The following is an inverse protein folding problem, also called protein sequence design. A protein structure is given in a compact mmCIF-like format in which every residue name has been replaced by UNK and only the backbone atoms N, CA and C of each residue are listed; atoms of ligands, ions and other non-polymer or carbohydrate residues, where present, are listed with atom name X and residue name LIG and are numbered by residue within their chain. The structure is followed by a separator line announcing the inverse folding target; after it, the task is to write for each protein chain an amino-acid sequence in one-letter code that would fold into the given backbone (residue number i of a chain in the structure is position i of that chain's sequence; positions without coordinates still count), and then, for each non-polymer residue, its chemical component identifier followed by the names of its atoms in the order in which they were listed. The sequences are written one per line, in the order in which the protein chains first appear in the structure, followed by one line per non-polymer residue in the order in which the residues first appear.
data_IF_272129403893
#
_entry.id   IF_272129403893
#
_cell.length_a   1.000
_cell.length_b   1.000
_cell.length_c   1.000
_cell.angle_alpha   90.00
_cell.angle_beta   90.00
_cell.angle_gamma   90.00
#
_symmetry.space_group_name_H-M   'P 1'
#
loop_
_entity.id
_entity.type
_entity.pdbx_description
1 polymer ?
#
# COMPACT_ATOMS: atom_id res chain seq x y z
N UNK A 1 -4.59 18.42 -75.24
CA UNK A 1 -5.87 18.76 -74.24
C UNK A 1 -5.82 17.91 -72.69
N UNK A 2 -5.60 19.25 -71.98
CA UNK A 2 -5.82 18.67 -70.39
C UNK A 2 -7.04 18.70 -69.65
N UNK A 3 -7.97 17.90 -69.74
CA UNK A 3 -8.61 17.31 -68.92
C UNK A 3 -8.77 17.98 -67.57
N UNK A 4 -8.91 19.41 -66.94
CA UNK A 4 -9.40 20.22 -65.84
C UNK A 4 -9.94 19.16 -64.64
N UNK A 5 -9.41 18.53 -63.89
CA UNK A 5 -9.97 17.45 -62.80
C UNK A 5 -10.53 18.41 -62.12
N UNK A 6 -12.25 18.71 -61.91
CA UNK A 6 -12.61 19.62 -60.53
C UNK A 6 -12.71 18.53 -59.21
N UNK A 7 -11.64 19.32 -58.17
CA UNK A 7 -11.55 18.90 -56.91
C UNK A 7 -13.61 18.85 -56.61
N UNK A 8 -13.53 17.45 -55.67
CA UNK A 8 -14.78 17.10 -55.36
C UNK A 8 -14.96 17.76 -54.00
N UNK A 9 -16.36 18.64 -54.25
CA UNK A 9 -16.22 19.94 -52.83
C UNK A 9 -16.74 18.55 -51.86
N UNK A 10 -16.73 19.02 -50.76
CA UNK A 10 -17.32 18.08 -49.50
C UNK A 10 -18.76 18.45 -49.13
N UNK A 11 -19.91 17.77 -49.00
CA UNK A 11 -21.37 18.05 -49.02
C UNK A 11 -21.09 18.68 -47.20
N UNK A 12 -21.76 18.88 -46.82
CA UNK A 12 -22.67 19.24 -45.59
C UNK A 12 -22.92 18.01 -44.71
N UNK A 13 -23.72 16.93 -45.62
CA UNK A 13 -23.89 15.73 -44.84
C UNK A 13 -22.81 14.79 -44.74
N UNK A 14 -21.95 14.26 -45.55
CA UNK A 14 -20.75 13.98 -45.33
C UNK A 14 -20.21 14.28 -44.04
N UNK A 15 -19.51 15.78 -43.83
CA UNK A 15 -19.30 16.47 -42.98
C UNK A 15 -20.03 15.89 -41.35
N UNK A 16 -21.53 15.77 -41.17
CA UNK A 16 -22.56 16.01 -40.56
C UNK A 16 -22.23 14.38 -39.89
N UNK A 17 -22.41 13.54 -40.84
CA UNK A 17 -22.34 11.79 -40.32
C UNK A 17 -21.14 11.74 -40.05
N UNK A 18 -19.86 12.59 -40.42
CA UNK A 18 -18.26 12.08 -39.57
C UNK A 18 -18.67 12.57 -38.14
N UNK A 19 -19.18 13.56 -38.28
CA UNK A 19 -19.02 14.16 -36.48
C UNK A 19 -19.98 13.44 -35.86
N UNK A 20 -21.08 12.74 -36.52
CA UNK A 20 -22.09 12.17 -35.37
C UNK A 20 -21.89 10.98 -35.25
N UNK A 21 -20.84 9.90 -36.18
CA UNK A 21 -20.04 9.02 -35.72
C UNK A 21 -19.30 9.05 -35.14
N UNK A 22 -18.04 9.97 -35.32
CA UNK A 22 -17.11 10.33 -33.69
C UNK A 22 -18.06 10.26 -32.75
N UNK A 23 -18.93 11.29 -32.63
CA UNK A 23 -19.73 11.63 -31.61
C UNK A 23 -20.60 10.42 -30.83
N UNK A 24 -21.18 9.70 -31.83
CA UNK A 24 -21.21 8.08 -31.26
C UNK A 24 -20.47 7.38 -30.55
N UNK A 25 -18.92 7.29 -31.24
CA UNK A 25 -17.51 6.58 -30.91
C UNK A 25 -17.51 7.07 -29.38
N UNK A 26 -17.18 8.44 -29.53
CA UNK A 26 -16.47 9.14 -28.25
C UNK A 26 -17.31 9.15 -27.12
N UNK A 27 -19.15 8.90 -27.11
CA UNK A 27 -19.74 8.81 -26.28
C UNK A 27 -19.54 7.17 -25.25
N UNK A 28 -19.42 6.29 -26.29
CA UNK A 28 -19.00 4.94 -25.91
C UNK A 28 -17.67 5.01 -24.77
N UNK A 29 -16.51 5.62 -25.62
CA UNK A 29 -15.33 5.24 -25.09
C UNK A 29 -14.87 5.80 -23.86
N UNK A 30 -15.48 7.51 -23.75
CA UNK A 30 -14.99 8.43 -22.69
C UNK A 30 -15.91 7.52 -21.68
N UNK A 31 -16.32 6.43 -20.78
CA UNK A 31 -16.64 5.95 -19.78
C UNK A 31 -15.98 4.51 -19.94
N UNK A 32 -15.82 3.90 -20.41
CA UNK A 32 -15.11 2.80 -20.56
C UNK A 32 -13.62 2.95 -20.28
N UNK A 33 -13.40 3.99 -20.98
CA UNK A 33 -11.47 4.01 -20.58
C UNK A 33 -10.94 4.61 -18.96
N UNK A 34 -11.84 5.46 -18.76
CA UNK A 34 -12.27 5.68 -17.06
C UNK A 34 -12.25 4.54 -16.04
N UNK A 35 -12.97 3.10 -16.45
CA UNK A 35 -12.60 1.98 -15.80
C UNK A 35 -12.04 1.06 -15.87
N UNK A 36 -11.11 1.36 -17.28
CA UNK A 36 -9.85 0.39 -17.65
C UNK A 36 -8.68 0.78 -17.11
N UNK A 37 -8.57 1.91 -17.14
CA UNK A 37 -7.29 3.06 -16.30
C UNK A 37 -7.56 2.73 -14.72
N UNK A 38 -8.74 2.80 -14.23
CA UNK A 38 -8.71 2.19 -13.28
C UNK A 38 -8.74 1.23 -12.07
N UNK A 39 -9.06 -0.25 -13.14
CA UNK A 39 -8.41 -1.58 -13.07
C UNK A 39 -6.92 -1.71 -13.21
N UNK A 40 -6.62 -1.27 -13.94
CA UNK A 40 -5.07 -1.18 -14.51
C UNK A 40 -4.10 -0.51 -12.93
N UNK A 41 -4.69 0.83 -12.58
CA UNK A 41 -3.85 1.45 -11.57
C UNK A 41 -4.03 0.45 -10.28
N UNK A 42 -5.62 0.00 -10.25
CA UNK A 42 -5.50 -1.48 -8.92
C UNK A 42 -4.11 -2.33 -8.79
N UNK A 43 -4.23 -3.53 -10.36
CA UNK A 43 -3.99 -3.93 -10.58
C UNK A 43 -2.21 -3.89 -10.41
N UNK A 44 -2.11 -2.68 -10.65
CA UNK A 44 -0.24 -1.99 -10.08
C UNK A 44 0.08 -1.53 -8.92
N UNK A 45 -1.04 -1.13 -8.19
CA UNK A 45 -0.47 -1.16 -6.56
C UNK A 45 -0.66 -2.46 -6.32
N UNK A 46 -1.15 -3.81 -6.92
CA UNK A 46 -0.98 -4.84 -6.26
C UNK A 46 0.37 -5.68 -6.61
N UNK A 47 0.68 -5.02 -7.66
CA UNK A 47 2.43 -5.40 -8.24
C UNK A 47 3.16 -4.63 -7.36
N UNK A 48 3.11 -3.48 -7.13
CA UNK A 48 3.92 -2.62 -5.96
C UNK A 48 4.05 -2.78 -5.04
N UNK A 49 2.90 -3.49 -3.81
CA UNK A 49 3.23 -3.86 -2.90
C UNK A 49 3.43 -5.30 -2.92
N UNK A 50 3.06 -5.84 -3.61
CA UNK A 50 4.20 -7.25 -3.72
C UNK A 50 5.42 -6.98 -3.53
N UNK A 51 5.94 -6.71 -4.53
CA UNK A 51 7.70 -6.30 -4.83
C UNK A 51 8.06 -5.69 -3.69
N UNK A 52 7.66 -4.86 -3.11
CA UNK A 52 8.01 -4.57 -1.55
C UNK A 52 8.05 -5.73 -0.44
N UNK A 53 6.94 -6.04 -0.43
CA UNK A 53 6.66 -7.52 0.27
C UNK A 53 7.86 -8.42 0.58
N UNK A 54 7.99 -8.90 -1.02
CA UNK A 54 9.20 -9.23 -1.19
C UNK A 54 10.67 -8.93 -1.14
N UNK A 55 10.66 -7.95 -1.00
CA UNK A 55 11.41 -6.98 -0.15
C UNK A 55 11.66 -7.36 1.11
N UNK A 56 10.98 -7.20 1.83
CA UNK A 56 10.67 -7.04 3.22
C UNK A 56 11.18 -8.82 3.66
N UNK A 57 10.74 -9.80 2.91
CA UNK A 57 11.13 -10.83 3.11
C UNK A 57 12.34 -11.50 3.09
N UNK A 58 13.32 -10.93 2.16
CA UNK A 58 14.96 -10.93 1.34
C UNK A 58 15.68 -10.34 2.31
N UNK A 59 14.77 -9.18 3.01
CA UNK A 59 15.96 -8.14 3.77
C UNK A 59 15.42 -9.56 5.48
N UNK A 60 14.38 -10.15 5.27
CA UNK A 60 14.96 -10.75 6.75
C UNK A 60 15.77 -12.19 6.47
N UNK A 61 15.69 -13.04 5.47
CA UNK A 61 16.65 -13.90 5.04
C UNK A 61 18.11 -13.24 4.95
N UNK A 62 18.38 -12.47 4.94
CA UNK A 62 19.69 -12.15 5.00
C UNK A 62 19.99 -11.58 6.61
N UNK A 63 19.02 -11.10 7.28
CA UNK A 63 19.44 -10.65 8.53
C UNK A 63 18.47 -11.78 9.41
N UNK A 64 19.12 -13.33 9.55
CA UNK A 64 18.93 -13.95 10.68
C UNK A 64 17.01 -14.35 10.95
N UNK A 65 16.41 -13.99 9.98
CA UNK A 65 15.03 -14.46 10.16
C UNK A 65 14.39 -13.23 10.54
N UNK A 66 14.84 -11.81 11.35
CA UNK A 66 14.67 -10.78 11.50
C UNK A 66 14.24 -9.33 10.21
N UNK A 67 12.03 -9.53 10.04
CA UNK A 67 12.05 -8.34 9.83
C UNK A 67 13.06 -6.80 9.29
N UNK A 68 12.40 -5.92 8.96
CA UNK A 68 12.98 -4.94 8.98
C UNK A 68 12.67 -3.43 9.75
N UNK A 69 12.73 -3.02 11.08
CA UNK A 69 12.30 -2.52 11.97
C UNK A 69 11.50 -0.92 11.34
N UNK A 70 10.31 -1.19 11.81
CA UNK A 70 9.64 -0.28 11.10
C UNK A 70 9.85 1.53 11.31
N UNK A 71 10.58 1.72 12.06
CA UNK A 71 11.74 2.35 12.62
C UNK A 71 12.87 2.73 13.39
N UNK A 72 13.70 3.39 12.70
CA UNK A 72 15.26 3.07 13.31
C UNK A 72 15.94 4.52 14.08
N UNK A 73 15.91 4.74 14.93
CA UNK A 73 16.34 6.26 15.51
C UNK A 73 17.90 5.97 16.17
N UNK A 74 18.12 4.67 15.95
CA UNK A 74 19.74 4.43 16.58
C UNK A 74 20.75 4.09 15.44
N UNK A 75 20.35 3.97 14.65
CA UNK A 75 21.25 3.77 13.34
C UNK A 75 21.32 4.58 11.65
N UNK A 76 20.59 5.65 12.52
CA UNK A 76 20.73 6.97 11.31
C UNK A 76 18.84 7.39 10.56
N UNK A 77 17.56 7.31 11.55
CA UNK A 77 16.61 7.66 11.30
C UNK A 77 16.05 6.66 10.08
N UNK A 78 16.16 5.71 10.11
CA UNK A 78 15.87 4.97 8.58
C UNK A 78 14.44 3.67 9.41
N UNK A 79 13.50 4.28 8.52
CA UNK A 79 12.45 3.42 7.81
C UNK A 79 12.43 2.44 7.40
N UNK A 80 11.40 0.94 7.60
CA UNK A 80 11.68 0.23 6.93
C UNK A 80 11.43 0.33 5.46
N UNK A 81 10.38 1.18 4.85
CA UNK A 81 10.54 1.67 3.61
C UNK A 81 11.81 1.92 2.93
N UNK A 82 12.80 2.86 3.78
CA UNK A 82 13.86 2.97 3.29
C UNK A 82 14.96 1.97 3.43
N UNK A 83 15.16 1.12 4.47
CA UNK A 83 15.95 -0.25 4.32
C UNK A 83 15.56 -0.43 3.07
N UNK A 84 14.27 -1.18 2.98
CA UNK A 84 13.80 -2.06 1.45
C UNK A 84 14.29 -1.20 0.58
N UNK A 85 14.15 0.37 0.63
CA UNK A 85 14.29 0.87 -1.00
C UNK A 85 16.11 0.70 -1.17
N UNK A 86 16.67 1.06 0.01
CA UNK A 86 18.21 0.56 -0.22
C UNK A 86 18.70 -0.66 -0.40
N UNK A 87 17.72 -1.53 -0.08
CA UNK A 87 18.11 -3.38 -0.56
C UNK A 87 18.08 -3.31 -2.02
N UNK A 88 16.86 -2.96 -2.62
CA UNK A 88 16.43 -2.81 -3.72
C UNK A 88 17.20 -2.11 -5.12
N UNK A 89 17.21 -0.84 -4.87
CA UNK A 89 18.35 0.32 -5.14
C UNK A 89 19.64 -0.15 -5.83
N UNK A 90 20.67 -0.93 -4.51
CA UNK A 90 21.71 -1.07 -4.08
C UNK A 90 22.34 0.19 -3.72
N UNK A 91 21.80 1.34 -3.21
CA UNK A 91 22.29 2.37 -3.50
C UNK A 91 21.72 3.35 -1.86
N UNK A 92 22.28 4.40 -1.68
CA UNK A 92 22.34 5.00 -0.42
C UNK A 92 21.57 6.18 -0.54
N UNK A 93 20.00 5.85 0.35
CA UNK A 93 18.20 6.47 -0.13
C UNK A 93 18.69 7.81 1.23
N UNK A 94 18.14 8.91 0.70
CA UNK A 94 18.13 10.15 1.65
C UNK A 94 16.60 9.59 2.04
N UNK A 95 17.03 9.92 3.85
CA UNK A 95 15.19 9.66 4.74
C UNK A 95 14.44 10.69 3.97
N UNK A 96 13.45 9.93 4.00
CA UNK A 96 11.92 10.43 3.06
C UNK A 96 12.07 10.08 1.82
N UNK A 97 12.86 10.35 0.85
CA UNK A 97 13.06 10.39 -0.29
C UNK A 97 12.71 8.65 -0.90
N UNK A 98 11.87 8.64 -1.08
CA UNK A 98 10.79 7.07 -1.45
C UNK A 98 10.66 7.15 -2.99
N UNK A 99 10.64 5.60 -3.91
CA UNK A 99 9.88 6.18 -4.77
C UNK A 99 8.95 5.45 -4.97
N UNK A 100 8.34 5.62 -6.40
CA UNK A 100 6.38 5.26 -6.52
C UNK A 100 6.23 4.07 -6.48
N UNK A 101 6.81 3.26 -5.82
CA UNK A 101 6.96 1.54 -5.98
C UNK A 101 5.94 1.39 -4.52
N UNK A 102 6.49 2.48 -3.66
CA UNK A 102 6.08 2.46 -2.08
C UNK A 102 4.74 2.96 -2.19
N UNK A 103 3.88 3.74 -3.29
CA UNK A 103 3.02 4.32 -3.31
C UNK A 103 1.48 3.38 -4.51
N UNK A 104 0.48 3.65 -3.48
CA UNK A 104 -1.06 3.29 -4.58
C UNK A 104 -0.92 4.29 -5.86
N UNK A 105 -0.93 3.94 -7.08
CA UNK A 105 -0.70 4.66 -8.25
C UNK A 105 -2.76 5.01 -8.37
N UNK A 106 -3.49 4.53 -7.53
CA UNK A 106 -5.36 4.64 -8.02
C UNK A 106 -5.45 5.88 -6.94
N UNK A 107 -4.57 6.52 -5.95
CA UNK A 107 -5.07 7.20 -4.73
C UNK A 107 -4.40 9.01 -5.39
N UNK A 108 -4.09 8.45 -6.56
CA UNK A 108 -3.20 10.11 -6.83
C UNK A 108 -1.59 10.28 -6.00
N UNK A 109 -0.58 10.71 -6.72
CA UNK A 109 0.17 11.23 -6.17
C UNK A 109 0.84 12.04 -5.66
N UNK A 110 0.68 12.10 -4.41
CA UNK A 110 0.96 13.06 -3.30
C UNK A 110 2.55 12.83 -2.75
N UNK A 111 3.92 13.91 -3.43
CA UNK A 111 4.96 13.53 -3.43
C UNK A 111 5.25 12.88 -2.20
N UNK A 112 6.12 12.11 -1.91
CA UNK A 112 6.86 11.08 -0.59
C UNK A 112 5.66 10.72 0.03
N UNK A 113 4.76 9.85 -0.47
CA UNK A 113 3.33 9.28 0.35
C UNK A 113 4.27 7.78 0.39
N UNK A 114 4.08 7.21 1.37
CA UNK A 114 4.17 5.38 1.50
C UNK A 114 2.93 4.89 1.72
N UNK A 115 2.38 4.50 0.60
CA UNK A 115 0.91 3.67 1.13
C UNK A 115 0.73 2.39 1.80
N UNK A 116 1.38 1.88 1.73
CA UNK A 116 1.73 0.37 2.31
C UNK A 116 2.38 0.77 3.64
N UNK A 117 1.33 0.00 4.82
CA UNK A 117 1.73 -0.03 5.89
C UNK A 117 2.51 -1.82 6.48
N UNK A 118 3.69 -1.38 7.49
CA UNK A 118 3.95 -2.80 8.55
C UNK A 118 3.51 -3.31 9.04
N UNK A 119 3.44 -5.08 9.12
CA UNK A 119 2.98 -5.23 10.56
C UNK A 119 3.80 -5.29 11.34
N UNK A 120 2.77 -4.43 12.73
CA UNK A 120 4.18 -4.10 13.89
C UNK A 120 4.45 -5.11 14.67
N UNK A 121 4.27 -6.62 14.31
CA UNK A 121 4.32 -7.52 15.38
C UNK A 121 5.75 -8.25 14.44
N UNK A 122 5.87 -7.89 12.95
CA UNK A 122 6.94 -8.14 12.34
C UNK A 122 8.32 -7.68 12.33
N UNK A 123 7.37 -6.27 12.49
CA UNK A 123 8.09 -4.88 12.36
C UNK A 123 7.97 -4.01 13.15
N UNK A 124 8.89 -4.43 14.58
CA UNK A 124 7.96 -3.25 15.48
C UNK A 124 9.22 -2.03 15.39
N UNK A 125 9.28 -0.99 16.16
CA UNK A 125 9.94 0.40 16.31
C UNK A 125 10.84 -0.06 17.14
N UNK A 126 11.85 0.70 16.80
CA UNK A 126 13.09 0.71 17.99
C UNK A 126 13.47 1.84 18.59
N UNK A 127 11.96 3.18 18.34
CA UNK A 127 12.48 4.12 19.44
C UNK A 127 12.26 3.69 20.88
N UNK A 128 13.81 4.17 21.70
CA UNK A 128 13.76 3.96 23.02
C UNK A 128 12.81 3.71 23.85
N UNK A 129 12.50 2.52 24.67
CA UNK A 129 12.26 2.49 25.85
C UNK A 129 11.34 0.72 26.42
N UNK A 130 11.37 0.16 25.26
CA UNK A 130 9.73 -0.93 25.65
C UNK A 130 11.05 -1.94 25.74
N UNK A 131 10.60 -2.75 26.63
CA UNK A 131 11.49 -3.71 27.25
C UNK A 131 10.92 -5.11 26.72
N UNK A 132 9.48 -5.17 25.79
CA UNK A 132 8.98 -6.44 24.99
C UNK A 132 9.53 -6.01 23.41
N UNK A 133 10.43 -5.75 22.92
CA UNK A 133 11.29 -5.32 21.60
C UNK A 133 11.89 -6.67 21.46
N UNK A 134 12.52 -7.88 22.12
CA UNK A 134 12.74 -9.27 21.65
C UNK A 134 12.10 -10.04 22.16
N UNK A 135 10.43 -9.88 22.50
CA UNK A 135 9.27 -10.99 22.73
C UNK A 135 8.57 -10.39 20.81
N UNK A 136 8.68 -9.25 20.37
CA UNK A 136 7.89 -9.10 19.29
C UNK A 136 8.73 -9.42 18.47
N UNK A 137 9.77 -9.40 18.05
CA UNK A 137 10.38 -9.66 16.76
C UNK A 137 10.45 -11.10 16.84
N UNK A 138 9.03 -11.32 16.09
CA UNK A 138 9.08 -13.10 15.26
C UNK A 138 9.93 -12.81 13.94
N UNK A 139 10.15 -14.45 14.13
CA UNK A 139 11.62 -14.29 13.03
C UNK A 139 10.85 -14.92 11.82
N UNK A 140 11.44 -14.52 10.80
CA UNK A 140 10.72 -15.46 9.54
C UNK A 140 10.33 -17.14 9.54
N UNK A 141 11.53 -18.02 10.46
CA UNK A 141 11.82 -19.33 10.85
C UNK A 141 10.64 -19.93 11.99
N UNK A 142 9.79 -18.69 12.73
CA UNK A 142 8.59 -18.98 14.02
C UNK A 142 7.57 -19.08 13.64
N UNK A 143 7.45 -18.48 12.24
CA UNK A 143 5.95 -17.86 11.82
C UNK A 143 5.63 -19.76 10.91
N UNK A 144 4.98 -19.99 11.51
CA UNK A 144 4.10 -21.38 11.63
C UNK A 144 3.43 -21.24 10.07
N UNK A 145 2.40 -20.32 10.29
CA UNK A 145 1.30 -20.08 9.28
C UNK A 145 1.60 -18.93 8.21
N UNK A 146 2.59 -18.85 7.21
CA UNK A 146 3.49 -17.83 6.20
C UNK A 146 2.36 -17.76 5.48
N UNK A 147 1.53 -18.06 4.72
CA UNK A 147 0.11 -18.00 4.22
C UNK A 147 -1.16 -17.14 4.46
N UNK A 148 -0.55 -17.13 6.05
CA UNK A 148 -2.34 -16.47 6.68
C UNK A 148 -1.82 -15.17 7.31
N UNK A 149 0.05 -15.28 7.84
CA UNK A 149 0.58 -14.08 8.39
C UNK A 149 0.69 -12.97 7.50
N UNK A 150 -0.01 -11.56 7.63
CA UNK A 150 0.14 -10.53 6.96
C UNK A 150 1.70 -9.70 6.78
N UNK A 151 2.60 -8.85 6.23
CA UNK A 151 3.79 -8.58 6.48
C UNK A 151 3.11 -6.89 5.74
N UNK A 152 2.31 -7.29 4.71
CA UNK A 152 2.39 -5.79 4.69
C UNK A 152 0.47 -5.63 4.16
N UNK A 153 0.17 -4.22 4.18
CA UNK A 153 -1.37 -3.86 3.63
C UNK A 153 -1.47 -2.38 3.55
N UNK A 154 -2.22 -2.06 2.77
CA UNK A 154 -2.74 -1.22 2.45
C UNK A 154 -2.88 0.07 3.42
N UNK A 155 -2.26 1.46 3.39
CA UNK A 155 -2.53 1.84 5.02
C UNK A 155 -2.59 3.59 4.53
N UNK A 156 -3.33 4.31 5.72
CA UNK A 156 -3.59 5.64 5.95
C UNK A 156 -2.06 6.64 5.74
N UNK A 157 -2.09 7.39 5.06
CA UNK A 157 -0.44 8.22 5.46
C UNK A 157 -0.76 9.55 5.66
N UNK A 158 -0.22 9.93 7.00
CA UNK A 158 -0.18 11.56 7.36
C UNK A 158 0.71 12.36 6.68
N UNK A 159 0.63 13.12 5.44
CA UNK A 159 1.30 14.45 4.81
C UNK A 159 2.33 15.40 5.54
N UNK A 160 2.22 15.22 7.23
CA UNK A 160 2.99 16.87 7.55
C UNK A 160 4.40 16.54 7.86
N UNK A 161 4.78 15.15 8.19
CA UNK A 161 6.55 14.82 8.57
C UNK A 161 7.51 14.60 7.98
N UNK A 162 7.11 13.89 6.51
CA UNK A 162 7.71 13.32 5.68
C UNK A 162 8.65 11.89 6.50
N UNK A 163 8.51 11.46 7.43
CA UNK A 163 9.05 10.04 8.53
C UNK A 163 7.24 9.59 8.72
N UNK A 164 6.76 9.07 7.62
CA UNK A 164 5.88 8.29 8.08
C UNK A 164 6.13 6.77 8.13
N UNK A 165 6.00 6.70 9.75
CA UNK A 165 6.33 5.42 10.46
C UNK A 165 4.70 4.58 9.69
N UNK A 166 5.34 3.98 8.47
CA UNK A 166 3.97 3.23 8.29
C UNK A 166 3.67 1.85 8.84
N UNK A 167 3.51 1.85 10.04
CA UNK A 167 3.46 0.76 10.69
C UNK A 167 1.45 0.56 10.09
N UNK A 168 0.91 -0.94 10.20
CA UNK A 168 -0.34 -0.84 10.91
C UNK A 168 -0.90 -0.52 11.86
N UNK A 169 -1.86 0.49 12.40
CA UNK A 169 -2.19 0.62 13.65
C UNK A 169 -3.91 1.01 14.02
N UNK A 170 -3.79 0.07 14.87
CA UNK A 170 -5.20 0.57 16.24
C UNK A 170 -5.22 0.10 16.73
N UNK A 171 -4.99 0.50 18.10
CA UNK A 171 -4.80 0.49 19.68
C UNK A 171 -5.08 2.09 20.25
N UNK A 172 -6.31 1.59 21.51
CA UNK A 172 -6.34 2.53 22.38
C UNK A 172 -5.86 3.60 22.30
N UNK A 173 -5.90 5.32 22.34
CA UNK A 173 -5.61 6.60 21.99
C UNK A 173 -4.11 6.95 22.98
N UNK A 174 -3.07 6.60 22.29
CA UNK A 174 -2.21 7.50 22.76
C UNK A 174 -1.03 7.35 21.70
N UNK A 175 -0.20 8.13 21.30
CA UNK A 175 0.97 8.57 20.60
C UNK A 175 2.11 7.70 20.87
N UNK A 176 2.02 6.58 20.04
CA UNK A 176 3.15 6.34 20.04
C UNK A 176 3.29 5.06 18.70
N UNK A 177 3.85 5.50 18.08
CA UNK A 177 4.45 4.85 16.70
C UNK A 177 4.25 3.10 17.04
N UNK A 178 3.96 2.29 15.93
CA UNK A 178 4.03 1.34 15.64
C UNK A 178 3.91 0.46 17.29
N UNK A 179 3.53 0.62 18.31
CA UNK A 179 3.05 -0.13 20.00
C UNK A 179 2.03 -0.37 19.74
N UNK A 180 1.81 -1.36 18.72
CA UNK A 180 0.96 -2.45 18.89
C UNK A 180 1.17 -3.31 19.89
N UNK A 181 0.87 -2.72 21.31
CA UNK A 181 0.13 -4.22 22.13
C UNK A 181 -0.41 -5.09 21.61
N UNK A 182 0.66 -6.03 21.54
CA UNK A 182 -0.26 -7.89 21.04
C UNK A 182 -1.95 -7.60 22.08
N UNK A 183 -2.06 -6.84 22.70
CA UNK A 183 -3.06 -7.11 24.00
C UNK A 183 -4.70 -7.35 23.56
N UNK A 184 -4.77 -6.62 22.18
CA UNK A 184 -6.23 -5.74 22.33
C UNK A 184 -6.86 -6.04 20.80
N UNK A 185 -5.78 -6.95 19.75
CA UNK A 185 -6.60 -7.72 18.67
C UNK A 185 -6.92 -9.12 19.32
N UNK A 186 -8.60 -9.36 19.21
CA UNK A 186 -9.03 -10.43 19.26
C UNK A 186 -9.31 -11.36 18.20
N UNK A 187 -8.08 -12.39 18.17
CA UNK A 187 -8.07 -13.20 17.13
C UNK A 187 -9.01 -13.35 15.63
N UNK A 188 -10.37 -13.37 16.47
CA UNK A 188 -11.60 -13.88 15.63
C UNK A 188 -12.35 -12.75 14.79
N UNK A 189 -12.08 -11.62 15.56
CA UNK A 189 -13.13 -10.43 15.09
C UNK A 189 -12.15 -9.93 13.96
N UNK A 190 -13.15 -9.44 13.03
CA UNK A 190 -12.58 -8.57 11.48
C UNK A 190 -12.42 -7.64 11.63
N UNK A 191 -11.13 -6.83 11.45
CA UNK A 191 -10.69 -5.82 10.99
C UNK A 191 -11.42 -4.75 10.52
N UNK A 192 -11.92 -3.82 10.87
CA UNK A 192 -12.92 -3.01 10.68
C UNK A 192 -12.59 -1.76 9.82
N UNK A 193 -13.65 -0.86 9.23
CA UNK A 193 -12.81 0.41 8.19
C UNK A 193 -13.00 1.14 9.49
N UNK A 194 -12.17 2.20 9.69
CA UNK A 194 -12.30 3.04 10.77
C UNK A 194 -12.46 2.54 12.66
N UNK A 195 -11.63 1.49 12.46
CA UNK A 195 -11.25 1.39 13.77
C UNK A 195 -10.14 2.47 14.86
N UNK A 196 -9.86 3.25 13.62
CA UNK A 196 -8.84 4.51 14.41
C UNK A 196 -10.14 5.00 15.42
N UNK A 197 -10.01 5.84 16.56
CA UNK A 197 -10.95 6.48 17.26
C UNK A 197 -11.67 7.67 16.36
N UNK A 198 -12.87 7.28 16.21
CA UNK A 198 -13.83 8.78 16.00
C UNK A 198 -13.96 9.81 16.92
N UNK A 199 -12.96 11.05 16.62
CA UNK A 199 -12.67 12.03 17.23
C UNK A 199 -11.14 12.64 17.73
N UNK A 200 -10.29 11.78 17.16
CA UNK A 200 -9.24 12.80 16.99
C UNK A 200 -9.34 13.60 15.57
N UNK A 201 -9.13 15.16 15.66
CA UNK A 201 -8.98 15.69 14.59
C UNK A 201 -7.36 15.73 13.93
N UNK A 202 -6.64 15.38 12.72
CA UNK A 202 -5.83 15.63 12.55
C UNK A 202 -4.39 14.47 12.78
N UNK A 203 -4.76 13.44 13.25
CA UNK A 203 -3.30 12.79 13.70
C UNK A 203 -3.46 10.84 13.59
N UNK A 204 -3.89 10.25 12.50
CA UNK A 204 -4.47 8.87 12.21
C UNK A 204 -3.23 8.22 11.96
N UNK A 205 -1.97 8.39 11.93
CA UNK A 205 -0.93 7.64 11.16
C UNK A 205 -1.22 5.72 11.27
N UNK A 206 -1.30 5.08 10.17
CA UNK A 206 -1.02 3.53 10.21
C UNK A 206 -2.42 2.93 10.23
N UNK A 207 -3.44 3.14 9.56
CA UNK A 207 -4.83 2.39 9.47
C UNK A 207 -4.68 1.86 8.57
N UNK A 208 -5.29 0.26 8.12
CA UNK A 208 -5.74 -0.28 7.12
C UNK A 208 -6.42 0.22 6.48
N UNK A 209 -5.87 1.13 4.96
CA UNK A 209 -6.40 1.58 3.80
C UNK A 209 -7.47 0.36 3.26
N UNK A 210 -8.73 0.87 3.20
CA UNK A 210 -9.34 -0.18 2.33
C UNK A 210 -9.96 0.72 0.97
N UNK A 211 -8.81 0.84 0.04
CA UNK A 211 -8.95 1.84 -1.25
C UNK A 211 -9.07 0.54 -2.50
N UNK A 212 -9.09 -0.38 -2.34
CA UNK A 212 -9.87 -1.36 -3.74
C UNK A 212 -10.67 -1.54 -3.42
N UNK A 213 -11.66 -1.77 -4.42
CA UNK A 213 -12.82 -2.51 -4.58
C UNK A 213 -14.23 -1.42 -4.39
N UNK A 214 -13.39 0.15 -4.83
CA UNK A 214 -14.95 0.89 -4.43
C UNK A 214 -14.66 1.16 -2.44
N UNK A 215 -13.41 0.96 -2.28
CA UNK A 215 -12.96 1.35 -0.97
C UNK A 215 -13.83 -0.11 -0.07
N UNK A 216 -13.90 -0.66 -0.84
CA UNK A 216 -14.32 -2.17 0.32
C UNK A 216 -13.24 -3.45 0.60
N UNK A 217 -12.26 -2.76 0.08
CA UNK A 217 -11.15 -4.25 0.46
C UNK A 217 -9.63 -3.48 0.22
N UNK A 218 -8.54 -4.28 0.58
CA UNK A 218 -7.69 -3.84 1.33
C UNK A 218 -6.59 -4.81 0.34
N UNK A 219 -5.15 -4.03 -0.22
CA UNK A 219 -3.88 -5.10 -0.99
C UNK A 219 -3.53 -5.45 -0.11
N UNK A 220 -3.11 -6.50 0.54
CA UNK A 220 -2.28 -7.46 1.68
C UNK A 220 -0.91 -8.14 0.27
N UNK A 221 0.11 -8.11 1.61
CA UNK A 221 1.00 -9.44 1.08
C UNK A 221 1.47 -9.90 2.51
N UNK A 222 1.52 -11.46 2.01
CA UNK A 222 1.78 -12.61 3.12
C UNK A 222 3.30 -12.83 3.47
N UNK A 223 3.68 -13.74 4.29
CA UNK A 223 4.81 -14.07 4.78
C UNK A 223 5.39 -14.67 3.62
N UNK A 224 4.93 -15.40 3.08
CA UNK A 224 4.94 -16.10 2.04
C UNK A 224 5.28 -15.91 0.79
N UNK A 225 4.76 -14.24 0.75
CA UNK A 225 5.18 -13.54 -0.62
C UNK A 225 3.68 -13.81 -1.86
N UNK A 226 2.68 -13.98 -1.26
CA UNK A 226 1.56 -13.88 -1.91
C UNK A 226 0.83 -12.74 -1.59
N UNK A 227 0.48 -12.26 -2.45
CA UNK A 227 -0.37 -11.04 -2.79
C UNK A 227 -1.46 -10.92 -3.30
N UNK A 228 -2.75 -10.27 -1.89
CA UNK A 228 -3.83 -10.27 -2.91
C UNK A 228 -4.71 -9.30 -2.40
N UNK A 229 -5.81 -9.03 -3.04
CA UNK A 229 -6.95 -7.79 -2.55
C UNK A 229 -8.20 -8.84 -1.39
N UNK A 230 -8.20 -8.37 -0.32
CA UNK A 230 -8.90 -8.64 1.07
C UNK A 230 -9.72 -8.02 0.97
N UNK A 231 -11.07 -8.53 1.35
CA UNK A 231 -12.61 -7.81 1.17
C UNK A 231 -12.36 -7.25 3.36
N UNK A 232 -12.77 -6.62 3.56
CA UNK A 232 -12.93 -6.12 4.90
C UNK A 232 -13.55 -7.21 5.96
N UNK A 233 -14.08 -7.73 5.54
CA UNK A 233 -14.62 -9.13 6.67
C UNK A 233 -14.04 -10.23 6.55
N UNK A 234 -12.78 -10.59 5.70
CA UNK A 234 -12.42 -11.48 5.32
C UNK A 234 -10.59 -11.42 5.90
N UNK A 235 -10.34 -10.00 6.56
CA UNK A 235 -9.48 -9.83 7.41
C UNK A 235 -9.77 -9.76 8.81
N UNK A 236 -8.71 -10.97 9.64
CA UNK A 236 -8.90 -11.33 11.09
C UNK A 236 -7.86 -10.43 12.40
N UNK A 237 -8.45 -10.26 13.21
CA UNK A 237 -6.52 -9.77 14.02
C UNK A 237 -5.74 -11.20 13.80
N UNK A 238 -6.01 -12.13 13.63
CA UNK A 238 -5.10 -13.71 13.54
C UNK A 238 -4.34 -13.68 12.28
N UNK A 239 -4.43 -12.56 11.36
CA UNK A 239 -3.88 -12.57 10.50
C UNK A 239 -2.38 -11.66 10.24
N UNK A 240 -2.39 -11.20 11.52
CA UNK A 240 -1.15 -9.94 12.21
C UNK A 240 -0.46 -10.76 13.06
N UNK A 241 -0.70 -12.00 13.49
CA UNK A 241 -0.12 -12.57 14.76
C UNK A 241 0.87 -13.92 14.02
N UNK A 242 2.16 -13.33 14.38
CA UNK A 242 2.92 -14.69 13.69
C UNK A 242 3.33 -15.55 14.40
N UNK A 243 2.95 -15.67 15.75
CA UNK A 243 2.85 -17.24 16.52
C UNK A 243 1.46 -17.35 17.25
N UNK A 244 1.72 -18.73 17.16
CA UNK A 244 0.58 -19.45 17.63
C UNK A 244 -0.15 -19.44 18.61
#
# INVERSE_FOLDING_TARGET
MKTKNRPAAFTLVELLTVIAIIGILAAILIPVVGKVRASARETQGLSNIRQVGLGCILYAQDNRGIFPSNYDRLAGDYSWAENIQRLLSGQDVQPGALTSIFSDPSVGIGKNQLHWGGNPLLMPDNSSTLRWRDELNARLHTIGRASEVVVLADSRVHASSGYAAASLTRLGGNWAACAASPYYYQPDVPITPNDAPTGADDSALGDIAWRARGNTAAKVVFVDGHARIVEKNKLFGRNFYPVN
#
